data_IF_547897060682
#
_entry.id   IF_547897060682
#
_cell.length_a   1.000
_cell.length_b   1.000
_cell.length_c   1.000
_cell.angle_alpha   90.00
_cell.angle_beta   90.00
_cell.angle_gamma   90.00
#
_symmetry.space_group_name_H-M   'P 1'
#
loop_
_entity.id
_entity.type
_entity.pdbx_description
1 polymer ?
#
# COMPACT_ATOMS: atom_id res chain seq x y z
N UNK A 1 -11.60 53.15 23.43
CA UNK A 1 -12.35 52.27 21.71
C UNK A 1 -13.15 51.25 21.76
N UNK A 2 -14.20 51.39 22.45
CA UNK A 2 -15.52 50.11 21.61
C UNK A 2 -16.04 50.31 20.92
N UNK A 3 -16.95 50.12 19.68
CA UNK A 3 -17.38 48.65 19.86
C UNK A 3 -17.73 47.41 18.97
N UNK A 4 -17.90 46.08 19.47
CA UNK A 4 -19.45 45.78 19.42
C UNK A 4 -19.88 44.46 18.26
N UNK A 5 -20.34 43.86 18.57
CA UNK A 5 -21.07 42.78 17.90
C UNK A 5 -21.96 42.25 16.48
N UNK A 6 -22.23 41.73 15.44
CA UNK A 6 -23.33 41.64 15.48
C UNK A 6 -23.48 40.59 14.72
N UNK A 7 -24.18 39.45 14.86
CA UNK A 7 -24.86 38.23 13.53
C UNK A 7 -25.85 39.23 12.49
N UNK A 8 -26.38 38.60 11.24
CA UNK A 8 -27.61 38.22 10.69
C UNK A 8 -27.45 37.78 9.50
N UNK A 9 -28.78 36.90 9.31
CA UNK A 9 -29.22 35.96 8.31
C UNK A 9 -29.83 36.64 7.35
N UNK A 10 -29.60 35.97 6.56
CA UNK A 10 -31.40 36.32 5.17
C UNK A 10 -30.88 35.20 3.98
N UNK A 11 -31.90 34.92 3.57
CA UNK A 11 -33.27 34.62 3.10
C UNK A 11 -33.51 33.74 2.26
N UNK A 12 -34.79 32.97 2.59
CA UNK A 12 -35.40 32.45 1.93
C UNK A 12 -36.18 32.54 0.14
N UNK A 13 -36.19 31.58 -0.43
CA UNK A 13 -36.46 31.89 -2.01
C UNK A 13 -36.78 30.73 -2.86
N UNK A 14 -38.56 30.22 -2.50
CA UNK A 14 -39.28 29.18 -3.75
C UNK A 14 -38.56 29.04 -5.13
N UNK A 15 -38.94 28.08 -6.09
CA UNK A 15 -39.36 27.31 -6.84
C UNK A 15 -38.87 26.60 -7.68
N UNK A 16 -39.88 25.28 -7.56
CA UNK A 16 -40.91 24.45 -8.38
C UNK A 16 -40.47 25.02 -9.92
N UNK A 17 -40.19 23.93 -11.07
CA UNK A 17 -40.81 23.70 -12.01
C UNK A 17 -40.29 22.59 -13.13
N UNK A 18 -40.89 21.54 -13.65
CA UNK A 18 -40.47 21.07 -14.78
C UNK A 18 -39.58 19.71 -14.65
N UNK A 19 -40.30 18.54 -15.06
CA UNK A 19 -40.49 17.49 -16.38
C UNK A 19 -39.03 17.05 -16.67
N UNK A 20 -38.63 15.61 -17.08
CA UNK A 20 -39.84 14.87 -18.13
C UNK A 20 -39.11 13.34 -17.88
N UNK A 21 -40.63 12.81 -17.73
CA UNK A 21 -40.42 11.47 -18.14
C UNK A 21 -39.75 10.85 -19.51
N UNK A 22 -38.77 10.25 -19.89
CA UNK A 22 -38.35 8.89 -20.69
C UNK A 22 -38.35 7.40 -20.20
N UNK A 23 -39.29 6.85 -20.07
CA UNK A 23 -39.20 5.35 -20.04
C UNK A 23 -38.65 4.99 -21.46
N UNK A 24 -37.48 3.70 -21.20
CA UNK A 24 -37.74 3.20 -22.66
C UNK A 24 -36.98 1.71 -22.70
N UNK A 25 -37.97 0.98 -22.12
CA UNK A 25 -38.20 -0.78 -22.23
C UNK A 25 -37.62 -1.02 -23.78
N UNK A 26 -36.77 -2.12 -23.60
CA UNK A 26 -36.14 -2.56 -24.50
C UNK A 26 -35.95 -4.77 -23.88
N UNK A 27 -36.74 -5.17 -24.60
CA UNK A 27 -36.28 -6.91 -24.03
C UNK A 27 -36.17 -7.44 -24.79
N UNK A 28 -35.21 -8.34 -24.90
CA UNK A 28 -34.63 -9.43 -25.67
C UNK A 28 -34.10 -10.54 -25.15
N UNK A 29 -34.44 -11.25 -24.35
CA UNK A 29 -34.62 -13.02 -24.73
C UNK A 29 -33.54 -13.56 -24.63
N UNK A 30 -33.41 -14.72 -24.00
CA UNK A 30 -32.68 -16.41 -24.01
C UNK A 30 -31.85 -16.95 -23.92
N UNK A 31 -31.49 -17.51 -23.33
CA UNK A 31 -30.58 -18.72 -23.21
C UNK A 31 -28.92 -18.79 -23.57
N UNK A 32 -28.79 -19.15 -22.05
CA UNK A 32 -27.77 -20.34 -21.84
C UNK A 32 -26.59 -20.77 -22.54
N UNK A 33 -25.30 -20.59 -21.88
CA UNK A 33 -24.10 -21.23 -22.05
C UNK A 33 -23.65 -21.01 -20.60
N UNK A 34 -22.73 -22.22 -19.92
CA UNK A 34 -22.16 -22.51 -19.04
C UNK A 34 -20.48 -22.39 -18.87
N UNK A 35 -20.14 -20.75 -18.03
CA UNK A 35 -19.23 -20.74 -17.65
C UNK A 35 -17.82 -20.87 -18.80
N UNK A 36 -16.45 -19.52 -18.38
CA UNK A 36 -15.61 -20.01 -17.14
C UNK A 36 -15.58 -18.51 -17.14
N UNK A 37 -15.21 -18.88 -15.56
CA UNK A 37 -14.80 -17.75 -14.28
C UNK A 37 -13.53 -16.97 -14.81
N UNK A 38 -13.32 -16.11 -14.30
CA UNK A 38 -12.35 -15.12 -15.44
C UNK A 38 -12.82 -14.37 -16.27
N UNK A 39 -13.93 -13.54 -16.33
CA UNK A 39 -13.54 -12.07 -17.70
C UNK A 39 -14.17 -10.78 -16.23
N UNK A 40 -13.03 -10.11 -15.74
CA UNK A 40 -13.15 -8.62 -15.11
C UNK A 40 -11.62 -7.99 -15.41
N UNK A 41 -11.51 -7.85 -17.06
CA UNK A 41 -10.47 -6.77 -17.71
C UNK A 41 -11.58 -5.38 -17.57
N UNK A 42 -11.99 -4.99 -16.38
CA UNK A 42 -12.31 -3.34 -16.64
C UNK A 42 -11.24 -2.41 -16.99
N UNK A 43 -11.45 -1.86 -18.01
CA UNK A 43 -10.96 -0.59 -18.49
C UNK A 43 -10.69 0.31 -17.61
N UNK A 44 -10.05 -0.07 -16.26
CA UNK A 44 -10.11 1.02 -15.35
C UNK A 44 -10.24 2.40 -15.30
N UNK A 45 -10.54 3.36 -16.31
CA UNK A 45 -10.37 4.77 -16.29
C UNK A 45 -9.13 5.11 -14.83
N UNK A 46 -8.54 5.80 -15.31
CA UNK A 46 -7.74 6.19 -14.12
C UNK A 46 -8.52 7.19 -12.78
N UNK A 47 -9.21 6.86 -12.43
CA UNK A 47 -10.09 7.92 -10.92
C UNK A 47 -8.52 8.29 -9.97
N UNK A 48 -8.08 9.61 -9.91
CA UNK A 48 -7.37 10.02 -9.05
C UNK A 48 -8.47 10.27 -7.81
N UNK A 49 -9.11 9.00 -7.21
CA UNK A 49 -9.67 9.54 -5.87
C UNK A 49 -8.61 8.78 -5.10
N UNK A 50 -9.08 9.31 -3.77
CA UNK A 50 -8.58 8.85 -1.89
C UNK A 50 -9.08 7.50 -2.81
N UNK A 51 -8.13 6.42 -2.56
CA UNK A 51 -8.53 4.36 -2.69
C UNK A 51 -8.47 4.54 -0.95
N UNK A 52 -10.02 4.72 -0.47
CA UNK A 52 -9.83 3.78 0.81
C UNK A 52 -9.72 2.42 1.13
N UNK A 53 -8.91 1.77 1.85
CA UNK A 53 -8.34 0.70 2.25
C UNK A 53 -9.67 -0.34 2.91
N UNK A 54 -10.21 -1.10 2.40
CA UNK A 54 -10.84 -1.64 3.48
C UNK A 54 -11.26 -2.01 4.57
N UNK A 55 -11.50 -2.14 5.59
CA UNK A 55 -11.20 -2.65 6.59
C UNK A 55 -11.44 -4.52 7.01
N UNK A 56 -10.01 -4.69 7.60
CA UNK A 56 -9.36 -6.17 7.63
C UNK A 56 -9.85 -6.11 9.21
N UNK A 57 -10.44 -7.59 9.26
CA UNK A 57 -10.18 -8.16 10.12
C UNK A 57 -8.89 -8.58 10.81
N UNK A 58 -7.90 -8.99 10.27
CA UNK A 58 -6.31 -9.57 10.41
C UNK A 58 -6.18 -8.19 11.52
N UNK A 59 -5.39 -8.56 12.82
CA UNK A 59 -4.41 -7.32 13.45
C UNK A 59 -2.86 -8.00 12.93
N UNK A 60 -1.90 -6.86 12.63
CA UNK A 60 -0.74 -7.28 12.34
C UNK A 60 -0.06 -7.17 13.67
N UNK A 61 1.01 -8.84 13.93
CA UNK A 61 1.38 -8.48 15.33
C UNK A 61 2.90 -8.32 14.55
N UNK A 62 3.91 -7.98 15.46
CA UNK A 62 5.60 -7.79 15.57
C UNK A 62 6.02 -8.86 16.02
N UNK A 63 7.20 -9.60 15.86
CA UNK A 63 8.30 -9.97 16.81
C UNK A 63 8.48 -9.37 18.05
N UNK A 64 8.80 -9.74 19.37
CA UNK A 64 9.00 -8.47 20.54
C UNK A 64 10.54 -8.03 20.50
N UNK A 65 11.14 -9.22 19.75
CA UNK A 65 13.20 -8.98 19.50
C UNK A 65 13.25 -8.04 18.22
N UNK A 66 12.16 -6.85 17.86
CA UNK A 66 12.75 -6.77 16.48
C UNK A 66 13.32 -5.14 16.27
N UNK A 67 13.40 -4.45 17.70
CA UNK A 67 14.23 -3.18 17.90
C UNK A 67 15.49 -3.62 18.12
N UNK A 68 16.36 -4.61 18.95
CA UNK A 68 17.85 -5.26 18.96
C UNK A 68 18.06 -5.65 17.66
N UNK A 69 16.97 -6.87 17.03
CA UNK A 69 17.46 -7.78 15.93
C UNK A 69 18.01 -7.13 14.49
N UNK A 70 16.89 -5.71 14.58
CA UNK A 70 17.35 -4.97 13.45
C UNK A 70 18.65 -4.12 13.50
N UNK A 71 18.71 -3.42 15.08
CA UNK A 71 20.44 -3.01 15.07
C UNK A 71 21.21 -4.00 14.82
N UNK A 72 21.66 -5.13 15.34
CA UNK A 72 22.14 -5.83 15.03
C UNK A 72 22.48 -6.96 13.00
N UNK A 73 21.22 -6.63 12.92
CA UNK A 73 21.55 -7.26 11.49
C UNK A 73 21.85 -6.03 10.91
N UNK A 74 21.52 -4.98 10.67
CA UNK A 74 21.71 -3.36 9.90
C UNK A 74 22.95 -2.98 9.91
N UNK A 75 23.62 -3.46 11.07
CA UNK A 75 25.22 -2.74 11.82
C UNK A 75 25.98 -4.18 11.07
N UNK A 76 25.51 -5.54 10.83
CA UNK A 76 26.09 -6.21 10.30
C UNK A 76 26.03 -5.85 8.57
N UNK A 77 25.15 -5.66 7.92
CA UNK A 77 25.02 -4.86 6.58
C UNK A 77 26.02 -4.61 6.20
N UNK A 78 25.69 -3.04 7.14
CA UNK A 78 26.81 -1.98 7.07
C UNK A 78 27.94 -2.02 6.99
N UNK A 79 28.39 -3.06 7.62
CA UNK A 79 30.07 -3.74 7.92
C UNK A 79 30.44 -4.55 6.59
N UNK A 80 29.70 -5.53 6.13
CA UNK A 80 29.97 -6.24 5.68
C UNK A 80 29.56 -6.11 4.15
N UNK A 81 28.62 -5.23 3.92
CA UNK A 81 28.03 -5.18 2.56
C UNK A 81 28.70 -4.25 1.71
N UNK A 82 28.85 -4.23 0.51
CA UNK A 82 29.65 -2.78 -0.91
C UNK A 82 28.93 -2.69 -0.83
N UNK A 83 28.16 -1.61 0.03
CA UNK A 83 27.38 -0.46 -0.43
C UNK A 83 27.97 0.36 -1.52
N UNK A 84 27.23 1.16 -2.82
CA UNK A 84 27.90 1.77 -3.65
C UNK A 84 28.61 3.52 -3.03
N UNK A 85 27.46 3.89 -2.31
CA UNK A 85 27.68 5.53 -1.82
C UNK A 85 26.67 5.08 -0.23
N UNK A 86 27.02 6.20 0.41
CA UNK A 86 26.08 6.22 1.81
C UNK A 86 24.78 6.90 1.69
N UNK A 87 24.26 6.65 0.54
CA UNK A 87 23.09 7.39 0.41
C UNK A 87 22.32 5.61 0.07
N UNK A 88 22.76 4.68 -0.29
CA UNK A 88 22.35 3.57 -0.38
C UNK A 88 22.19 3.03 1.17
N UNK A 89 23.12 3.20 1.87
CA UNK A 89 23.58 2.47 3.18
C UNK A 89 22.41 3.30 4.27
N UNK A 90 21.92 4.56 3.60
CA UNK A 90 20.99 5.59 4.60
C UNK A 90 19.31 4.96 3.84
N UNK A 91 19.59 4.35 2.71
CA UNK A 91 18.32 3.80 2.20
C UNK A 91 17.71 2.42 2.64
N UNK A 92 19.30 1.87 3.04
CA UNK A 92 19.15 0.45 3.46
C UNK A 92 18.43 0.40 4.59
N UNK A 93 18.66 1.63 5.65
CA UNK A 93 18.23 1.09 7.08
C UNK A 93 16.88 2.02 6.82
N UNK A 94 16.46 3.05 6.08
CA UNK A 94 15.50 3.43 6.20
C UNK A 94 14.18 2.45 5.33
N UNK A 95 14.87 1.23 4.98
CA UNK A 95 13.63 0.40 4.33
C UNK A 95 13.28 -0.46 5.17
N UNK A 96 13.63 -0.33 6.13
CA UNK A 96 13.78 -1.56 7.59
C UNK A 96 13.24 -3.01 7.89
N UNK A 97 14.08 -3.71 6.99
CA UNK A 97 14.21 -4.67 6.37
C UNK A 97 13.49 -6.03 7.45
N UNK A 98 14.68 -5.65 8.46
CA UNK A 98 14.71 -6.30 9.66
C UNK A 98 12.96 -6.20 10.31
N UNK A 99 12.08 -4.93 9.98
CA UNK A 99 10.92 -5.06 10.41
C UNK A 99 9.66 -5.61 9.53
N UNK A 100 10.10 -5.57 8.55
CA UNK A 100 8.81 -6.64 7.79
C UNK A 100 9.33 -8.12 7.92
N UNK A 101 10.11 -8.31 8.12
CA UNK A 101 10.59 -9.56 8.63
C UNK A 101 10.14 -10.03 9.71
N UNK A 102 10.19 -9.16 10.94
CA UNK A 102 9.63 -9.57 12.02
C UNK A 102 7.86 -9.12 12.40
N UNK A 103 7.27 -8.69 11.29
CA UNK A 103 5.92 -9.09 10.67
C UNK A 103 5.20 -10.14 10.01
N UNK A 104 6.57 -10.85 9.60
CA UNK A 104 5.99 -11.66 8.30
C UNK A 104 6.16 -13.00 9.80
N UNK A 105 7.20 -13.31 10.85
CA UNK A 105 7.28 -13.99 11.83
C UNK A 105 7.37 -13.64 13.21
N UNK A 106 6.12 -12.98 13.39
CA UNK A 106 5.65 -13.01 14.62
C UNK A 106 6.19 -13.38 15.93
N UNK A 107 5.76 -14.82 15.63
CA UNK A 107 5.85 -16.15 16.57
C UNK A 107 7.13 -16.65 16.18
N UNK A 108 8.52 -16.10 15.34
CA UNK A 108 9.62 -16.97 15.20
C UNK A 108 10.23 -17.20 17.02
N UNK A 109 11.28 -17.86 16.63
CA UNK A 109 12.22 -18.04 18.28
C UNK A 109 13.23 -17.30 17.85
N UNK A 110 13.48 -16.54 19.64
CA UNK A 110 14.20 -15.83 19.49
C UNK A 110 15.79 -15.47 18.93
N UNK A 111 16.21 -16.89 19.11
CA UNK A 111 17.73 -17.24 18.75
C UNK A 111 17.67 -17.25 17.15
N UNK A 112 16.81 -17.83 16.16
CA UNK A 112 16.11 -17.92 15.31
C UNK A 112 15.93 -16.78 14.39
N UNK A 113 15.07 -15.75 14.67
CA UNK A 113 14.56 -14.81 13.89
C UNK A 113 15.59 -13.64 13.24
N UNK A 114 16.77 -13.35 13.94
CA UNK A 114 17.67 -12.80 13.04
C UNK A 114 18.64 -13.63 11.99
N UNK A 115 18.60 -14.51 12.00
CA UNK A 115 18.68 -15.52 10.79
C UNK A 115 17.79 -14.70 9.63
N UNK A 116 16.92 -14.96 9.95
CA UNK A 116 15.50 -14.87 8.55
C UNK A 116 16.02 -13.47 8.32
N UNK A 117 15.75 -12.52 9.12
CA UNK A 117 16.12 -11.04 9.12
C UNK A 117 17.35 -10.88 7.68
N UNK A 118 18.27 -11.54 7.90
CA UNK A 118 19.86 -11.18 7.00
C UNK A 118 19.34 -11.96 6.27
N UNK A 119 18.72 -13.43 5.92
CA UNK A 119 18.38 -13.96 4.59
C UNK A 119 17.27 -13.03 4.08
N UNK A 120 16.23 -12.59 4.13
CA UNK A 120 15.43 -11.77 3.47
C UNK A 120 16.22 -10.00 3.23
N UNK A 121 17.13 -10.02 3.90
CA UNK A 121 17.54 -8.60 3.39
C UNK A 121 18.69 -9.08 2.14
N UNK A 122 19.18 -9.95 2.08
CA UNK A 122 20.12 -10.21 1.39
C UNK A 122 19.10 -10.43 -0.10
N UNK A 123 18.01 -11.11 0.10
CA UNK A 123 17.46 -11.44 -1.35
C UNK A 123 16.83 -9.83 -1.69
N UNK A 124 16.50 -9.06 -0.65
CA UNK A 124 15.77 -7.50 -1.35
C UNK A 124 17.36 -6.36 -1.86
N UNK A 125 18.32 -7.04 -1.38
CA UNK A 125 19.24 -6.29 -1.55
C UNK A 125 19.78 -7.06 -3.37
N UNK A 126 19.68 -7.96 -3.48
CA UNK A 126 20.07 -9.09 -4.72
C UNK A 126 18.74 -8.56 -6.00
N UNK A 127 17.89 -8.74 -5.31
CA UNK A 127 16.36 -7.97 -6.11
C UNK A 127 16.21 -6.89 -6.84
N UNK A 128 16.87 -5.77 -5.87
CA UNK A 128 17.30 -4.60 -5.98
C UNK A 128 18.04 -3.97 -7.32
N UNK A 129 19.28 -4.93 -6.85
CA UNK A 129 20.81 -5.17 -8.34
C UNK A 129 20.46 -5.55 -9.30
N UNK A 130 19.15 -6.58 -9.26
CA UNK A 130 18.88 -7.37 -10.66
C UNK A 130 17.77 -6.49 -11.49
N UNK A 131 17.27 -5.67 -10.89
CA UNK A 131 16.23 -4.89 -11.75
C UNK A 131 17.15 -3.56 -12.49
N UNK A 132 18.49 -3.15 -12.03
CA UNK A 132 19.40 -2.04 -12.07
C UNK A 132 19.90 -2.39 -13.60
N UNK A 133 19.81 -3.92 -13.67
CA UNK A 133 21.12 -4.40 -14.48
C UNK A 133 19.99 -5.48 -15.60
N UNK A 134 18.75 -4.90 -16.21
CA UNK A 134 18.28 -5.48 -17.00
C UNK A 134 18.27 -4.57 -18.06
N UNK A 135 18.83 -5.43 -19.52
CA UNK A 135 18.80 -4.51 -20.75
C UNK A 135 17.12 -4.20 -21.07
N UNK A 136 16.93 -2.92 -21.11
CA UNK A 136 15.69 -2.91 -22.10
C UNK A 136 16.13 -3.32 -23.60
N UNK A 137 15.66 -4.69 -23.79
CA UNK A 137 15.58 -5.56 -25.45
C UNK A 137 15.24 -4.15 -26.17
N UNK A 138 15.96 -3.35 -26.53
CA UNK A 138 14.86 -2.67 -27.80
C UNK A 138 14.30 -3.42 -29.00
#
# INVERSE_FOLDING_TARGET
MTPSARAQESGSGLGRVGQLLKNANGVSKLDGVRSPVYTCLSTQKRQRGRRTIPLSAWAPICHPLVDPVTVEVDAWFLDSWPFPDDKARQKFVAAEFSRVTCLYFPLAKNDRIAFACRLLAILFLIDGISHQNWPTIN
#
